data_IF_948904249046
#
_entry.id   IF_948904249046
#
_cell.length_a   1.000
_cell.length_b   1.000
_cell.length_c   1.000
_cell.angle_alpha   90.00
_cell.angle_beta   90.00
_cell.angle_gamma   90.00
#
_symmetry.space_group_name_H-M   'P 1'
#
loop_
_entity.id
_entity.type
_entity.pdbx_description
1 polymer ?
#
# COMPACT_ATOMS: atom_id res chain seq x y z
N UNK A 1 -12.37 4.46 -11.38
CA UNK A 1 -13.11 3.50 -12.54
C UNK A 1 -13.16 2.13 -11.59
N UNK A 2 -14.01 1.50 -11.41
CA UNK A 2 -14.51 0.29 -10.97
C UNK A 2 -14.80 -0.77 -11.69
N UNK A 3 -14.20 -1.73 -11.19
CA UNK A 3 -14.45 -3.36 -10.61
C UNK A 3 -15.48 -3.66 -9.80
N UNK A 4 -16.48 -4.61 -10.70
CA UNK A 4 -17.88 -5.10 -9.84
C UNK A 4 -17.38 -6.86 -10.13
N UNK A 5 -17.33 -7.61 -8.92
CA UNK A 5 -16.92 -9.08 -8.93
C UNK A 5 -17.81 -9.65 -8.48
N UNK A 6 -18.57 -10.94 -9.05
CA UNK A 6 -19.83 -11.91 -8.40
C UNK A 6 -18.59 -13.13 -8.13
N UNK A 7 -19.32 -13.03 -6.41
CA UNK A 7 -18.91 -14.07 -5.73
C UNK A 7 -19.53 -15.40 -5.80
N UNK A 8 -18.77 -16.34 -6.10
CA UNK A 8 -18.99 -18.17 -6.04
C UNK A 8 -18.64 -18.67 -5.39
N UNK A 9 -19.35 -20.05 -4.42
CA UNK A 9 -17.91 -20.98 -3.70
C UNK A 9 -17.66 -21.76 -4.74
N UNK A 10 -16.28 -22.10 -4.18
CA UNK A 10 -15.48 -23.22 -4.99
C UNK A 10 -15.98 -24.46 -4.81
N UNK A 11 -16.24 -24.76 -3.66
CA UNK A 11 -16.44 -26.24 -3.46
C UNK A 11 -17.91 -26.56 -3.87
N UNK A 12 -18.85 -25.89 -3.71
CA UNK A 12 -20.45 -25.97 -4.53
C UNK A 12 -20.46 -26.09 -5.49
N UNK A 13 -19.09 -25.02 -6.53
CA UNK A 13 -19.38 -24.67 -7.80
C UNK A 13 -20.78 -24.01 -8.13
N UNK A 14 -20.98 -23.17 -7.49
CA UNK A 14 -22.28 -22.16 -7.64
C UNK A 14 -22.33 -20.80 -6.83
N UNK A 15 -22.78 -20.00 -7.85
CA UNK A 15 -23.04 -18.10 -7.36
C UNK A 15 -23.78 -18.59 -6.05
N UNK A 16 -22.71 -17.03 -5.20
CA UNK A 16 -23.47 -16.94 -3.67
C UNK A 16 -24.56 -15.87 -3.52
N UNK A 17 -26.12 -16.41 -3.25
CA UNK A 17 -27.11 -15.77 -3.14
C UNK A 17 -27.22 -15.05 -2.40
N UNK A 18 -27.64 -13.86 -1.96
CA UNK A 18 -28.17 -13.27 -0.89
C UNK A 18 -29.45 -13.24 -0.28
N UNK A 19 -30.50 -14.01 -0.79
CA UNK A 19 -31.85 -14.07 -0.58
C UNK A 19 -32.09 -15.55 -0.40
N UNK A 20 -31.49 -16.17 -0.69
CA UNK A 20 -31.65 -17.66 -0.45
C UNK A 20 -31.76 -18.40 -1.74
N UNK A 21 -32.40 -17.77 -2.92
CA UNK A 21 -32.79 -18.49 -4.03
C UNK A 21 -31.98 -18.20 -4.98
N UNK A 22 -30.79 -19.59 -4.74
CA UNK A 22 -30.09 -20.02 -6.22
C UNK A 22 -31.02 -19.95 -7.82
N UNK A 23 -31.46 -19.39 -8.09
CA UNK A 23 -32.33 -19.08 -9.46
C UNK A 23 -32.13 -17.88 -9.89
N UNK A 24 -32.06 -16.64 -8.93
CA UNK A 24 -32.77 -15.40 -8.63
C UNK A 24 -30.96 -14.85 -8.91
N UNK A 25 -30.79 -14.23 -10.09
CA UNK A 25 -29.54 -13.85 -10.79
C UNK A 25 -29.15 -12.33 -10.45
N UNK A 26 -30.47 -12.00 -10.05
CA UNK A 26 -30.20 -10.50 -8.99
C UNK A 26 -29.87 -10.43 -7.34
N UNK A 27 -29.61 -11.37 -7.32
CA UNK A 27 -29.46 -11.87 -6.18
C UNK A 27 -27.97 -12.18 -5.75
N UNK A 28 -27.17 -12.26 -6.59
CA UNK A 28 -25.85 -12.62 -6.90
C UNK A 28 -24.79 -12.02 -5.68
N UNK A 29 -24.28 -12.08 -4.57
CA UNK A 29 -23.23 -11.09 -4.10
C UNK A 29 -22.29 -10.73 -5.07
N UNK A 30 -22.13 -9.33 -5.02
CA UNK A 30 -21.15 -8.80 -5.78
C UNK A 30 -20.02 -7.81 -5.05
N UNK A 31 -19.19 -7.29 -5.19
CA UNK A 31 -18.18 -6.80 -4.63
C UNK A 31 -17.99 -5.64 -5.79
N UNK A 32 -17.17 -4.39 -5.29
CA UNK A 32 -16.88 -3.07 -5.95
C UNK A 32 -15.08 -3.13 -5.59
N UNK A 33 -14.49 -2.57 -6.21
CA UNK A 33 -13.15 -2.59 -6.23
C UNK A 33 -12.68 -1.08 -7.01
N UNK A 34 -12.26 -0.22 -6.42
CA UNK A 34 -12.31 1.18 -7.01
C UNK A 34 -10.61 1.42 -7.34
N UNK A 35 -9.67 2.06 -8.63
CA UNK A 35 -8.96 2.22 -8.55
C UNK A 35 -7.87 0.47 -8.37
N UNK A 36 -8.01 -0.19 -9.11
CA UNK A 36 -7.08 -1.66 -8.91
C UNK A 36 -6.30 -1.40 -10.19
N UNK A 37 -5.41 -2.07 -10.05
CA UNK A 37 -3.74 -2.31 -10.76
C UNK A 37 -4.42 -3.43 -11.56
N UNK A 38 -5.49 -4.27 -11.38
CA UNK A 38 -6.20 -5.42 -11.88
C UNK A 38 -6.73 -4.48 -13.72
N UNK A 39 -7.70 -3.46 -13.06
CA UNK A 39 -8.27 -2.32 -13.81
C UNK A 39 -7.06 -1.98 -15.21
N UNK A 40 -6.04 -1.47 -14.33
CA UNK A 40 -5.74 -0.49 -15.53
C UNK A 40 -5.05 -2.15 -16.68
N UNK A 41 -4.54 -2.88 -16.02
CA UNK A 41 -4.43 -4.19 -17.32
C UNK A 41 -5.70 -4.89 -18.01
N UNK A 42 -6.80 -4.79 -17.13
CA UNK A 42 -7.89 -5.40 -17.76
C UNK A 42 -9.06 -4.39 -17.71
N UNK A 43 -9.47 -3.49 -18.46
CA UNK A 43 -10.34 -2.65 -18.23
C UNK A 43 -11.68 -2.95 -19.15
N UNK A 44 -12.45 -2.46 -18.18
CA UNK A 44 -13.73 -3.19 -18.49
C UNK A 44 -14.20 -4.88 -18.38
N UNK A 45 -13.01 -5.89 -18.91
CA UNK A 45 -13.24 -6.93 -18.26
C UNK A 45 -13.96 -7.54 -16.80
N UNK A 46 -14.87 -8.31 -17.10
CA UNK A 46 -15.49 -8.86 -16.37
C UNK A 46 -14.67 -10.34 -14.93
N UNK A 47 -14.66 -10.32 -13.74
CA UNK A 47 -13.90 -11.22 -12.93
C UNK A 47 -14.56 -11.50 -12.25
N UNK A 48 -14.56 -12.66 -11.22
CA UNK A 48 -15.59 -13.24 -9.99
C UNK A 48 -14.34 -13.83 -9.24
N UNK A 49 -15.08 -13.57 -7.57
CA UNK A 49 -14.07 -14.31 -6.94
C UNK A 49 -14.68 -15.92 -6.00
N UNK A 50 -14.03 -16.31 -6.20
CA UNK A 50 -14.21 -17.68 -5.38
C UNK A 50 -13.75 -18.06 -3.90
N UNK A 51 -14.12 -18.64 -3.13
CA UNK A 51 -13.41 -18.36 -1.75
C UNK A 51 -13.04 -19.83 -1.53
N UNK A 52 -12.02 -20.01 -0.42
CA UNK A 52 -11.70 -21.31 -0.40
C UNK A 52 -11.66 -20.92 1.50
N UNK A 53 -12.15 -21.82 1.92
CA UNK A 53 -11.90 -22.41 3.43
C UNK A 53 -11.16 -24.11 4.15
N UNK A 54 -10.90 -24.12 5.30
CA UNK A 54 -10.06 -24.89 6.09
C UNK A 54 -11.03 -26.53 5.64
N UNK A 55 -12.06 -26.65 4.40
CA UNK A 55 -12.40 -27.91 3.94
C UNK A 55 -12.44 -28.03 2.17
N UNK A 56 -11.59 -26.40 1.80
CA UNK A 56 -11.22 -26.51 0.67
C UNK A 56 -10.38 -27.71 0.52
N UNK A 57 -10.22 -28.42 -1.03
CA UNK A 57 -9.67 -29.43 -1.49
C UNK A 57 -8.65 -29.04 -2.62
N UNK A 58 -7.68 -28.79 -3.43
CA UNK A 58 -6.89 -28.56 -4.56
C UNK A 58 -7.67 -28.85 -5.71
N UNK A 59 -8.90 -29.79 -5.79
CA UNK A 59 -9.44 -30.26 -6.79
C UNK A 59 -10.53 -28.95 -7.15
N UNK A 60 -11.02 -28.04 -6.13
CA UNK A 60 -12.10 -27.23 -5.77
C UNK A 60 -11.40 -25.76 -6.18
N UNK A 61 -10.53 -25.79 -6.98
CA UNK A 61 -9.51 -24.31 -7.28
C UNK A 61 -10.28 -24.38 -8.95
N UNK A 62 -10.46 -25.70 -9.10
CA UNK A 62 -10.70 -25.72 -10.55
C UNK A 62 -12.27 -25.17 -11.27
N UNK A 63 -13.22 -25.12 -9.80
CA UNK A 63 -14.34 -25.36 -10.00
C UNK A 63 -14.80 -23.42 -10.37
N UNK A 64 -15.63 -23.62 -11.30
CA UNK A 64 -16.37 -21.90 -11.91
C UNK A 64 -17.55 -22.31 -12.28
N UNK A 65 -18.64 -21.91 -12.12
CA UNK A 65 -20.20 -22.17 -12.62
C UNK A 65 -20.02 -21.78 -14.00
N UNK A 66 -19.63 -20.78 -14.70
CA UNK A 66 -19.24 -20.48 -16.05
C UNK A 66 -17.49 -21.38 -16.65
N UNK A 67 -17.26 -21.85 -16.11
CA UNK A 67 -16.16 -22.24 -16.89
C UNK A 67 -15.29 -21.51 -16.47
N UNK A 68 -14.99 -19.90 -16.01
CA UNK A 68 -13.57 -19.68 -16.01
C UNK A 68 -12.73 -19.96 -15.24
N UNK A 69 -11.10 -19.85 -15.22
CA UNK A 69 -10.15 -20.28 -14.50
C UNK A 69 -9.55 -19.46 -13.88
N UNK A 70 -8.71 -19.83 -12.83
CA UNK A 70 -7.98 -19.23 -12.00
C UNK A 70 -6.92 -18.43 -12.36
N UNK A 71 -6.89 -16.88 -12.52
CA UNK A 71 -6.35 -15.98 -12.88
C UNK A 71 -4.92 -15.86 -11.39
N UNK A 72 -5.37 -15.65 -10.54
CA UNK A 72 -4.47 -14.93 -9.05
C UNK A 72 -5.32 -15.50 -7.90
N UNK A 73 -4.49 -15.42 -6.74
CA UNK A 73 -5.49 -15.39 -5.27
C UNK A 73 -4.51 -14.65 -4.41
N UNK A 74 -5.45 -13.97 -3.45
CA UNK A 74 -5.11 -13.24 -2.57
C UNK A 74 -5.68 -13.90 -1.20
N UNK A 75 -4.57 -14.56 -0.38
CA UNK A 75 -4.97 -15.15 0.60
C UNK A 75 -6.21 -16.63 0.42
N UNK A 76 -7.60 -15.76 1.05
CA UNK A 76 -8.29 -16.92 0.85
C UNK A 76 -9.49 -16.81 -0.93
N UNK A 77 -9.09 -15.06 -1.03
CA UNK A 77 -9.91 -14.71 -2.27
C UNK A 77 -9.10 -15.37 -3.48
N UNK A 78 -9.86 -15.81 -4.23
CA UNK A 78 -9.76 -16.30 -5.65
C UNK A 78 -9.77 -15.51 -6.78
N UNK A 79 -9.13 -15.05 -7.32
CA UNK A 79 -10.30 -14.22 -9.00
C UNK A 79 -9.89 -14.92 -9.98
N UNK A 80 -11.40 -15.54 -10.73
CA UNK A 80 -11.05 -15.89 -11.64
C UNK A 80 -12.02 -15.15 -13.04
N UNK A 81 -11.58 -15.20 -14.14
CA UNK A 81 -11.68 -15.35 -15.58
C UNK A 81 -11.66 -15.71 -16.47
N UNK A 82 -12.06 -15.61 -17.84
CA UNK A 82 -11.96 -16.12 -19.05
C UNK A 82 -10.45 -16.57 -19.33
N UNK A 83 -10.42 -17.81 -19.68
CA UNK A 83 -9.04 -18.60 -20.04
C UNK A 83 -8.42 -17.49 -20.87
N UNK A 84 -8.11 -16.61 -21.73
CA UNK A 84 -7.86 -15.67 -22.43
C UNK A 84 -7.39 -14.54 -22.10
N UNK A 85 -7.44 -14.10 -20.68
CA UNK A 85 -6.93 -13.14 -20.17
C UNK A 85 -5.54 -14.13 -19.53
N UNK A 86 -5.41 -15.08 -19.40
CA UNK A 86 -3.93 -16.08 -18.59
C UNK A 86 -3.04 -15.62 -19.62
N UNK A 87 -2.83 -15.36 -20.82
CA UNK A 87 -2.13 -14.70 -21.74
C UNK A 87 -1.54 -13.40 -21.10
N UNK A 88 -2.31 -12.56 -20.62
CA UNK A 88 -1.58 -11.63 -20.12
C UNK A 88 -1.24 -11.70 -18.62
N UNK A 89 -2.07 -12.52 -17.85
CA UNK A 89 -1.13 -12.72 -16.26
C UNK A 89 -0.21 -13.26 -16.50
N UNK A 90 0.13 -13.97 -17.76
CA UNK A 90 1.77 -14.60 -17.67
C UNK A 90 2.36 -13.92 -18.16
N UNK A 91 2.27 -12.97 -18.61
CA UNK A 91 3.24 -11.79 -19.33
C UNK A 91 3.58 -11.21 -18.10
N UNK A 92 2.62 -11.30 -16.43
CA UNK A 92 2.95 -10.32 -15.60
C UNK A 92 3.68 -11.15 -14.75
N UNK A 93 2.90 -12.06 -14.69
CA UNK A 93 3.51 -13.46 -13.29
C UNK A 93 3.90 -14.72 -14.18
N UNK A 94 5.00 -14.69 -14.99
CA UNK A 94 5.10 -16.06 -15.77
C UNK A 94 5.68 -17.21 -14.72
N UNK A 95 5.91 -17.25 -13.84
CA UNK A 95 6.15 -18.45 -12.86
C UNK A 95 4.77 -18.33 -12.09
N UNK A 96 3.90 -19.12 -11.93
CA UNK A 96 2.43 -19.86 -11.18
C UNK A 96 2.63 -19.51 -9.79
N UNK A 97 4.06 -19.39 -9.06
CA UNK A 97 4.04 -19.36 -7.47
C UNK A 97 3.66 -17.57 -7.54
N UNK A 98 4.04 -17.18 -8.74
CA UNK A 98 3.72 -15.55 -8.48
C UNK A 98 2.52 -15.23 -8.54
N UNK A 99 1.56 -15.83 -9.14
CA UNK A 99 0.21 -15.63 -9.25
C UNK A 99 -0.15 -15.55 -7.58
N UNK A 100 -0.07 -16.40 -7.12
CA UNK A 100 -0.35 -16.07 -5.38
C UNK A 100 0.64 -15.95 -4.61
N UNK A 101 1.64 -15.57 -4.82
CA UNK A 101 2.44 -14.61 -3.83
C UNK A 101 2.10 -13.35 -4.02
N UNK A 102 1.67 -12.56 -5.19
CA UNK A 102 1.01 -11.00 -5.52
C UNK A 102 0.09 -11.05 -5.71
N UNK A 103 -0.74 -11.79 -5.90
CA UNK A 103 -2.31 -11.65 -6.46
C UNK A 103 -2.94 -10.23 -5.59
N UNK A 104 -2.58 -9.84 -4.45
CA UNK A 104 -2.92 -8.58 -3.55
C UNK A 104 -2.42 -7.48 -4.06
N UNK A 105 -1.19 -7.45 -4.86
CA UNK A 105 -0.80 -5.97 -5.49
C UNK A 105 -2.17 -5.86 -6.77
N UNK A 106 -2.43 -6.79 -7.91
CA UNK A 106 -3.59 -6.30 -8.44
C UNK A 106 -5.09 -6.14 -8.09
N UNK A 107 -5.33 -7.03 -7.09
CA UNK A 107 -6.65 -7.04 -6.39
C UNK A 107 -6.72 -5.59 -5.07
N UNK A 108 -6.23 -4.96 -4.65
CA UNK A 108 -6.02 -4.32 -3.63
C UNK A 108 -6.16 -2.25 -4.06
N UNK A 109 -7.66 -2.39 -3.78
CA UNK A 109 -8.17 -1.15 -4.11
C UNK A 109 -7.09 0.15 -3.96
N UNK A 110 -7.02 1.19 -4.35
CA UNK A 110 -6.31 2.58 -4.30
C UNK A 110 -7.44 3.55 -4.04
N UNK A 111 -6.81 4.42 -2.49
CA UNK A 111 -7.64 5.27 -2.45
C UNK A 111 -7.54 6.50 -3.63
N UNK A 112 -6.67 6.82 -4.37
CA UNK A 112 -6.41 7.52 -5.50
C UNK A 112 -5.29 6.67 -6.89
N UNK A 113 -5.62 7.33 -8.11
CA UNK A 113 -4.74 6.42 -9.19
C UNK A 113 -4.68 7.45 -10.30
N UNK A 114 -2.79 7.39 -10.76
CA UNK A 114 -3.03 8.16 -12.18
C UNK A 114 -2.62 6.95 -13.01
N UNK A 115 -2.73 7.56 -14.46
CA UNK A 115 -1.95 7.04 -15.25
C UNK A 115 -1.64 8.07 -15.91
N UNK A 116 -0.42 8.41 -16.28
CA UNK A 116 0.24 9.41 -17.09
C UNK A 116 1.79 9.16 -17.46
N UNK A 117 2.30 9.57 -18.41
CA UNK A 117 3.97 9.78 -18.43
C UNK A 117 4.39 10.09 -17.51
N UNK A 118 5.29 9.23 -17.03
CA UNK A 118 6.28 10.05 -16.41
C UNK A 118 7.78 9.79 -16.15
N UNK A 119 8.55 10.56 -15.66
CA UNK A 119 10.11 10.47 -15.56
C UNK A 119 10.44 9.47 -14.78
N UNK A 120 10.98 8.00 -14.72
CA UNK A 120 10.72 7.10 -13.60
C UNK A 120 12.28 7.44 -13.79
N UNK A 121 13.25 7.16 -12.58
CA UNK A 121 14.35 6.87 -12.25
C UNK A 121 14.63 5.84 -11.55
N UNK A 122 14.81 4.58 -12.47
CA UNK A 122 15.39 3.64 -11.74
C UNK A 122 16.46 3.16 -11.37
N UNK A 123 16.78 2.95 -10.13
CA UNK A 123 18.01 2.28 -9.13
C UNK A 123 18.18 1.35 -8.81
N UNK A 124 19.46 0.70 -8.89
CA UNK A 124 19.88 -0.58 -8.09
C UNK A 124 20.35 0.16 -6.06
N UNK A 125 19.13 -0.63 -5.67
CA UNK A 125 19.37 -0.28 -4.06
C UNK A 125 20.09 -1.32 -3.19
N UNK A 126 21.10 -2.00 -3.95
CA UNK A 126 22.30 -2.28 -3.53
C UNK A 126 23.82 -1.72 -3.68
N UNK A 127 23.66 -0.80 -4.75
CA UNK A 127 24.82 -0.30 -5.14
C UNK A 127 25.03 1.27 -5.67
N UNK A 128 23.32 1.42 -5.84
CA UNK A 128 23.30 2.93 -6.11
C UNK A 128 23.54 3.03 -7.93
N UNK A 129 23.48 2.01 -8.39
CA UNK A 129 24.07 1.82 -10.01
C UNK A 129 22.13 2.89 -10.69
N UNK A 130 22.60 3.38 -11.17
CA UNK A 130 21.15 4.59 -11.58
C UNK A 130 21.50 4.61 -13.54
N UNK A 131 22.28 4.23 -14.19
CA UNK A 131 22.61 4.75 -15.60
C UNK A 131 23.38 5.64 -15.56
N UNK A 132 23.99 6.43 -14.52
CA UNK A 132 25.00 7.59 -14.65
C UNK A 132 24.58 8.89 -14.63
N UNK A 133 23.35 8.95 -14.39
CA UNK A 133 22.31 10.17 -14.05
C UNK A 133 22.40 11.05 -12.98
N UNK A 134 23.13 10.59 -11.78
CA UNK A 134 23.21 10.59 -10.45
C UNK A 134 24.85 9.79 -10.10
N UNK A 135 25.48 10.29 -9.36
CA UNK A 135 26.53 9.82 -8.28
C UNK A 135 25.79 8.54 -7.80
N UNK A 136 25.81 7.23 -7.72
CA UNK A 136 25.59 6.02 -7.56
C UNK A 136 25.34 6.54 -5.80
N UNK A 137 26.71 7.00 -5.31
CA UNK A 137 26.67 6.81 -3.49
C UNK A 137 24.98 7.84 -3.42
N UNK A 138 24.78 9.30 -4.32
CA UNK A 138 23.95 10.22 -3.85
C UNK A 138 22.47 9.25 -4.05
N UNK A 139 22.45 8.92 -5.27
CA UNK A 139 21.96 7.37 -6.00
C UNK A 139 20.77 6.70 -4.34
N UNK A 140 21.98 6.19 -4.03
CA UNK A 140 21.91 4.83 -3.41
C UNK A 140 21.05 5.06 -1.93
N UNK A 141 21.30 6.56 -1.44
CA UNK A 141 20.53 7.15 -0.16
C UNK A 141 18.79 7.80 -0.59
N UNK A 142 18.43 8.13 -1.74
CA UNK A 142 17.72 7.79 -2.27
C UNK A 142 16.36 7.08 -2.20
N UNK A 143 17.42 5.36 -1.98
CA UNK A 143 16.40 4.55 -2.08
C UNK A 143 16.42 3.25 -1.03
N UNK A 144 15.87 2.34 -1.19
CA UNK A 144 15.67 0.98 0.14
C UNK A 144 15.06 -0.21 -0.20
N UNK A 145 14.83 -1.04 0.41
CA UNK A 145 14.28 -1.97 0.65
C UNK A 145 12.53 -1.76 -0.71
N UNK A 146 12.03 -2.14 -1.89
CA UNK A 146 10.87 -1.22 -1.82
C UNK A 146 10.69 0.42 -1.20
N UNK A 147 11.63 1.77 -1.06
CA UNK A 147 11.40 2.40 -0.51
C UNK A 147 11.96 3.21 -1.69
N UNK A 148 11.19 4.41 -2.40
CA UNK A 148 12.00 5.15 -3.40
C UNK A 148 11.35 6.75 -3.16
N UNK A 149 11.17 7.59 -3.89
CA UNK A 149 10.91 8.88 -4.02
C UNK A 149 9.90 9.44 -4.90
N UNK A 150 8.95 10.49 -4.86
CA UNK A 150 8.26 10.99 -5.30
C UNK A 150 8.03 12.70 -5.88
N UNK A 151 8.12 13.21 -6.80
CA UNK A 151 8.07 14.86 -6.98
C UNK A 151 6.73 15.13 -6.09
N UNK A 152 7.15 16.57 -5.30
CA UNK A 152 6.01 17.39 -4.37
C UNK A 152 4.98 17.39 -5.75
N UNK A 153 5.23 17.81 -6.76
CA UNK A 153 4.16 17.92 -7.59
C UNK A 153 3.10 17.08 -8.06
N UNK A 154 3.99 15.27 -8.11
CA UNK A 154 3.11 14.42 -8.96
C UNK A 154 2.71 13.87 -7.63
N UNK A 155 3.23 13.95 -6.20
CA UNK A 155 2.43 13.72 -5.15
C UNK A 155 0.99 13.85 -4.67
N UNK A 156 1.07 15.69 -4.87
CA UNK A 156 -0.04 16.66 -4.35
C UNK A 156 -0.87 16.38 -5.54
N UNK A 157 -0.80 15.85 -6.73
CA UNK A 157 -1.73 14.63 -7.60
C UNK A 157 -2.30 14.18 -7.68
N UNK A 158 -1.26 13.03 -6.94
CA UNK A 158 -1.89 11.65 -6.67
C UNK A 158 -2.43 11.32 -5.27
N UNK A 159 -2.23 12.02 -4.72
CA UNK A 159 -2.75 12.07 -3.35
C UNK A 159 -4.52 12.68 -3.36
N UNK A 160 -4.75 13.94 -4.22
CA UNK A 160 -5.32 15.21 -4.38
C UNK A 160 -5.48 15.87 -3.53
N UNK A 161 -4.23 16.23 -2.63
CA UNK A 161 -3.30 16.69 -1.50
C UNK A 161 -4.17 18.04 -1.12
N UNK A 162 -4.44 18.72 -2.13
CA UNK A 162 -5.19 20.18 -2.58
C UNK A 162 -6.68 20.07 -1.93
N UNK A 163 -7.22 19.07 -1.84
CA UNK A 163 -8.34 18.91 -1.59
C UNK A 163 -8.60 18.13 0.09
N UNK A 164 -7.20 18.04 0.93
CA UNK A 164 -7.50 17.42 2.17
C UNK A 164 -7.28 18.65 3.07
N UNK A 165 -7.99 18.31 4.47
CA UNK A 165 -7.94 18.99 5.35
C UNK A 165 -6.32 19.36 5.71
N UNK A 166 -5.51 18.27 5.77
CA UNK A 166 -4.11 17.86 6.24
C UNK A 166 -3.44 18.06 5.05
N UNK A 167 -2.68 19.43 5.02
CA UNK A 167 -1.09 19.50 3.99
C UNK A 167 -0.49 19.01 4.01
N UNK A 168 0.03 18.32 5.16
CA UNK A 168 1.27 17.63 5.35
C UNK A 168 1.85 16.36 4.26
N UNK A 169 3.32 16.19 4.65
CA UNK A 169 3.48 15.10 2.87
C UNK A 169 3.64 14.07 4.01
N UNK A 170 3.20 13.34 3.59
CA UNK A 170 3.21 11.91 3.96
C UNK A 170 3.93 10.83 3.17
N UNK A 171 4.56 9.49 3.33
CA UNK A 171 4.80 8.17 2.95
C UNK A 171 4.06 7.67 2.43
N UNK A 172 3.51 7.62 0.90
CA UNK A 172 2.62 6.84 0.44
C UNK A 172 3.22 5.22 -0.06
N UNK A 173 1.92 4.37 0.49
CA UNK A 173 2.39 3.13 0.42
C UNK A 173 1.69 3.03 -1.46
N UNK A 174 2.66 2.57 -2.57
CA UNK A 174 2.49 2.86 -3.68
C UNK A 174 1.94 1.28 -4.78
N UNK A 175 1.24 1.28 -5.07
CA UNK A 175 1.17 0.21 -6.34
C UNK A 175 1.08 1.03 -7.93
N UNK A 176 1.96 -0.04 -8.63
CA UNK A 176 2.00 0.72 -9.70
C UNK A 176 2.40 -0.67 -11.26
N UNK A 177 1.94 -0.36 -12.41
CA UNK A 177 2.24 -0.92 -13.18
C UNK A 177 1.90 -0.77 -15.10
N UNK A 178 2.93 -1.03 -16.06
CA UNK A 178 2.65 -1.29 -17.04
C UNK A 178 3.11 -1.35 -18.36
N UNK A 179 2.69 -1.54 -19.38
CA UNK A 179 2.57 -2.13 -20.10
C UNK A 179 3.61 -1.93 -20.98
N UNK A 180 3.86 -3.54 -22.43
CA UNK A 180 4.89 -3.26 -23.46
C UNK A 180 5.18 -2.08 -24.52
N UNK A 181 4.14 -1.18 -24.44
CA UNK A 181 3.63 -0.28 -25.51
C UNK A 181 3.69 0.92 -24.83
N UNK A 182 3.98 0.94 -23.60
CA UNK A 182 3.39 2.19 -22.55
C UNK A 182 5.16 3.27 -22.75
N UNK A 183 6.32 2.82 -23.06
CA UNK A 183 7.09 3.95 -23.48
C UNK A 183 8.25 3.19 -23.57
N UNK A 184 9.85 3.30 -22.94
CA UNK A 184 11.02 2.57 -23.16
C UNK A 184 10.93 1.45 -22.93
N UNK A 185 10.78 0.80 -21.38
CA UNK A 185 10.58 -0.48 -20.87
C UNK A 185 9.66 -1.04 -21.72
N UNK A 186 9.81 -1.90 -23.12
CA UNK A 186 9.30 -3.06 -23.81
C UNK A 186 8.48 -4.04 -23.16
N UNK A 187 8.69 -4.36 -21.81
CA UNK A 187 7.63 -5.45 -20.79
C UNK A 187 6.59 -4.66 -19.87
N UNK A 188 5.71 -5.91 -19.73
CA UNK A 188 5.20 -5.76 -18.74
C UNK A 188 5.51 -5.62 -17.23
N UNK A 189 5.17 -4.31 -16.66
CA UNK A 189 5.92 -4.14 -15.11
C UNK A 189 4.86 -4.02 -14.67
N UNK A 190 4.88 -4.40 -12.88
CA UNK A 190 4.25 -4.24 -11.88
C UNK A 190 4.78 -4.12 -10.67
N UNK A 191 4.60 -3.67 -9.83
CA UNK A 191 5.63 -3.49 -8.25
C UNK A 191 4.78 -3.10 -7.23
N UNK A 192 5.06 -2.89 -6.07
CA UNK A 192 4.64 -2.05 -4.98
C UNK A 192 6.42 -1.86 -4.03
N UNK A 193 5.97 -0.94 -2.97
CA UNK A 193 6.72 -0.06 -2.43
C UNK A 193 6.06 1.38 -1.78
N UNK A 194 6.73 2.06 -0.58
CA UNK A 194 6.73 3.31 0.07
C UNK A 194 7.37 3.95 -1.19
N UNK A 195 6.76 5.34 -1.53
CA UNK A 195 7.31 6.67 -1.63
C UNK A 195 6.98 7.83 -1.28
N UNK A 196 8.49 8.34 -0.75
CA UNK A 196 8.31 9.53 0.10
C UNK A 196 8.43 10.97 -0.82
N UNK A 197 8.10 11.72 -0.43
CA UNK A 197 7.49 13.06 -1.02
C UNK A 197 9.04 14.14 -1.06
N UNK A 198 9.81 14.08 -2.49
CA UNK A 198 11.05 14.52 -2.78
C UNK A 198 11.01 15.97 -3.02
N UNK A 199 11.83 17.11 -2.84
CA UNK A 199 11.93 18.12 -4.18
C UNK A 199 12.80 17.65 -5.01
N UNK A 200 13.35 16.96 -5.99
CA UNK A 200 13.37 16.15 -7.00
C UNK A 200 14.41 17.55 -7.73
N UNK A 201 13.69 18.68 -8.08
CA UNK A 201 14.14 20.07 -8.63
C UNK A 201 15.69 19.97 -7.98
N UNK A 202 15.85 19.22 -6.46
CA UNK A 202 17.64 19.87 -6.18
C UNK A 202 18.39 18.85 -6.04
N UNK A 203 18.17 17.58 -6.36
CA UNK A 203 18.81 16.85 -6.98
C UNK A 203 20.18 17.23 -7.96
N UNK A 204 21.09 16.90 -7.36
CA UNK A 204 22.73 16.91 -8.41
C UNK A 204 22.69 16.02 -8.73
N UNK A 205 22.95 16.28 -10.47
CA UNK A 205 23.05 15.55 -11.29
C UNK A 205 24.88 14.88 -11.25
N UNK A 206 24.97 14.12 -11.86
CA UNK A 206 26.31 13.42 -12.27
C UNK A 206 26.70 14.28 -13.27
N UNK A 207 26.56 14.56 -14.24
CA UNK A 207 26.53 15.57 -15.31
C UNK A 207 25.54 17.59 -15.15
N UNK A 208 26.47 18.23 -14.53
CA UNK A 208 25.55 19.40 -14.39
C UNK A 208 24.78 19.85 -16.23
N UNK A 209 25.56 19.51 -17.17
CA UNK A 209 24.82 20.15 -18.46
C UNK A 209 23.95 19.40 -18.97
N UNK A 210 23.10 18.22 -18.27
CA UNK A 210 22.55 17.59 -18.15
C UNK A 210 21.70 16.78 -17.21
N UNK A 211 20.39 17.62 -17.13
CA UNK A 211 19.41 17.62 -16.26
C UNK A 211 18.18 17.03 -16.60
N UNK A 212 17.83 15.94 -16.71
CA UNK A 212 16.11 16.11 -17.32
C UNK A 212 15.52 15.90 -16.14
N UNK A 213 14.05 15.67 -16.54
CA UNK A 213 13.25 15.79 -15.24
C UNK A 213 13.08 14.22 -14.87
N UNK A 214 13.08 14.31 -13.33
CA UNK A 214 12.40 12.80 -12.55
C UNK A 214 11.09 13.41 -11.86
N UNK A 215 10.48 12.58 -12.05
CA UNK A 215 9.07 12.52 -11.68
C UNK A 215 9.27 11.82 -10.46
N UNK A 216 9.77 10.42 -10.53
CA UNK A 216 10.02 9.73 -9.85
C UNK A 216 11.18 8.50 -9.51
N UNK A 217 11.37 8.20 -8.34
CA UNK A 217 12.44 7.41 -8.57
C UNK A 217 12.10 5.59 -7.68
N UNK A 218 12.37 5.02 -8.15
CA UNK A 218 12.33 3.76 -7.93
C UNK A 218 13.53 2.52 -8.11
N UNK A 219 13.54 1.65 -6.68
CA UNK A 219 14.61 0.89 -6.71
C UNK A 219 14.13 -0.61 -7.10
N UNK A 220 15.02 -1.27 -7.97
CA UNK A 220 14.82 -2.61 -8.15
C UNK A 220 14.02 -3.59 -7.60
N UNK A 221 14.08 -3.42 -6.33
CA UNK A 221 13.21 -3.68 -5.17
C UNK A 221 11.44 -4.39 -5.63
N UNK A 222 11.25 -3.02 -6.04
CA UNK A 222 10.26 -2.45 -5.87
C UNK A 222 9.55 -3.29 -7.00
N UNK A 223 10.04 -3.92 -8.11
CA UNK A 223 9.92 -4.67 -9.06
C UNK A 223 9.39 -6.09 -8.81
N UNK A 224 8.12 -7.08 -9.11
CA UNK A 224 7.51 -7.76 -9.00
C UNK A 224 7.32 -8.83 -9.65
N UNK A 225 7.46 -9.83 -9.89
CA UNK A 225 7.02 -10.74 -11.07
C UNK A 225 8.20 -11.07 -12.06
N UNK A 226 9.13 -11.29 -11.44
CA UNK A 226 10.44 -11.21 -12.60
C UNK A 226 11.52 -12.78 -12.39
N UNK A 227 10.94 -13.58 -11.39
CA UNK A 227 11.28 -14.25 -10.72
C UNK A 227 12.66 -14.74 -11.40
N UNK A 228 13.42 -13.70 -10.55
CA UNK A 228 15.28 -13.43 -10.55
C UNK A 228 15.86 -15.16 -9.64
N UNK A 229 15.40 -15.56 -9.05
CA UNK A 229 15.84 -16.25 -8.37
C UNK A 229 15.43 -18.06 -9.35
N UNK A 230 15.17 -18.25 -10.11
CA UNK A 230 14.73 -19.62 -10.71
C UNK A 230 16.36 -19.87 -11.30
N UNK A 231 16.79 -21.32 -11.37
CA UNK A 231 18.07 -21.72 -11.45
C UNK A 231 18.35 -21.21 -12.92
N UNK A 232 17.55 -21.40 -13.43
CA UNK A 232 17.55 -21.69 -15.38
C UNK A 232 17.67 -19.93 -15.52
N UNK A 233 17.75 -19.17 -14.77
CA UNK A 233 17.75 -17.86 -14.88
C UNK A 233 16.25 -16.92 -15.04
N UNK A 234 16.34 -15.76 -15.11
CA UNK A 234 14.79 -15.00 -15.34
C UNK A 234 14.05 -15.26 -16.07
N UNK A 235 12.62 -15.95 -16.49
CA UNK A 235 12.33 -16.02 -17.77
C UNK A 235 11.69 -14.63 -18.05
N UNK A 236 11.55 -13.54 -17.16
CA UNK A 236 11.33 -12.37 -17.66
C UNK A 236 12.63 -11.75 -17.55
N UNK A 237 13.04 -10.72 -18.39
CA UNK A 237 14.25 -10.01 -17.90
C UNK A 237 14.31 -8.81 -16.79
N UNK A 238 15.23 -8.72 -15.91
CA UNK A 238 15.36 -7.52 -15.32
C UNK A 238 14.93 -6.12 -15.93
N UNK A 239 14.25 -5.20 -15.57
CA UNK A 239 14.51 -3.75 -15.35
C UNK A 239 15.96 -3.77 -15.27
N UNK A 240 16.59 -2.88 -16.22
CA UNK A 240 18.06 -2.54 -15.79
C UNK A 240 18.09 -0.88 -15.18
N UNK A 241 19.22 -0.58 -14.24
CA UNK A 241 18.82 0.49 -13.65
C UNK A 241 19.19 1.94 -14.99
N UNK A 242 18.38 3.35 -14.75
CA UNK A 242 18.90 3.75 -15.51
C UNK A 242 17.48 4.91 -15.45
N UNK A 243 16.97 6.21 -16.46
CA UNK A 243 16.27 6.76 -16.48
C UNK A 243 15.18 6.31 -17.92
N UNK A 244 13.73 6.24 -17.59
CA UNK A 244 12.99 5.49 -18.44
C UNK A 244 11.48 6.69 -18.87
N UNK A 245 11.48 6.54 -19.39
CA UNK A 245 10.12 7.73 -20.31
C UNK A 245 9.04 6.80 -20.16
N UNK A 246 8.26 6.61 -19.14
CA UNK A 246 6.96 5.31 -18.92
C UNK A 246 5.66 5.77 -18.88
N UNK A 247 4.46 5.45 -19.68
CA UNK A 247 3.24 5.71 -18.84
C UNK A 247 2.77 4.70 -18.11
N UNK A 248 2.80 5.20 -16.71
CA UNK A 248 2.72 4.25 -15.87
C UNK A 248 1.39 4.44 -15.12
N UNK A 249 0.46 3.06 -14.56
CA UNK A 249 -0.54 3.33 -13.81
C UNK A 249 0.05 3.31 -12.44
N UNK A 250 -0.42 4.71 -11.40
CA UNK A 250 0.07 4.77 -10.02
C UNK A 250 -0.77 4.95 -9.65
N UNK A 251 -1.34 4.12 -8.20
CA UNK A 251 -2.28 3.68 -7.13
C UNK A 251 -1.57 4.45 -5.69
N UNK A 252 -2.62 4.90 -5.29
CA UNK A 252 -2.02 5.73 -3.57
C UNK A 252 -2.72 4.17 -3.00
N UNK A 253 -2.78 3.85 -2.59
CA UNK A 253 -2.75 2.45 -1.33
C UNK A 253 -3.24 2.62 -0.20
N UNK A 254 -2.17 3.59 0.41
CA UNK A 254 -2.30 4.12 1.96
C UNK A 254 -1.17 4.77 1.97
N UNK A 255 -1.60 6.17 3.53
CA UNK A 255 -0.72 7.28 3.54
C UNK A 255 -0.58 6.55 4.82
N UNK A 256 0.95 7.14 5.64
CA UNK A 256 1.69 6.92 6.62
C UNK A 256 0.87 7.98 7.62
N UNK A 257 0.69 7.24 8.92
CA UNK A 257 -0.39 7.85 9.77
C UNK A 257 0.50 8.25 11.23
N UNK A 258 0.59 8.77 11.89
CA UNK A 258 1.09 9.32 13.13
C UNK A 258 0.27 8.73 14.21
N UNK A 259 0.49 7.25 14.86
CA UNK A 259 -0.01 7.36 15.82
C UNK A 259 0.76 7.28 17.56
N UNK A 260 0.09 7.38 18.59
CA UNK A 260 0.51 7.25 19.73
C UNK A 260 0.31 5.92 20.37
N UNK A 261 1.31 5.35 20.72
CA UNK A 261 1.24 4.46 21.42
C UNK A 261 1.68 4.26 23.10
N UNK A 262 0.70 3.53 24.12
CA UNK A 262 1.29 3.71 25.53
C UNK A 262 3.24 2.99 25.27
N UNK A 263 3.94 3.51 26.26
CA UNK A 263 5.33 3.25 26.52
C UNK A 263 4.94 1.57 27.07
N UNK A 264 4.18 1.15 28.06
CA UNK A 264 4.21 0.01 28.82
C UNK A 264 4.12 -1.03 26.98
N UNK A 265 3.82 -0.74 26.23
CA UNK A 265 3.48 -1.86 25.25
C UNK A 265 4.82 -1.80 24.43
N UNK A 266 5.97 -0.61 24.62
CA UNK A 266 7.39 -1.23 23.99
C UNK A 266 8.45 -1.51 25.48
N UNK A 267 8.27 -1.07 26.22
CA UNK A 267 8.65 -1.26 27.62
C UNK A 267 9.18 -2.84 27.66
N UNK A 268 8.16 -4.20 27.19
CA UNK A 268 8.53 -5.67 27.67
C UNK A 268 9.31 -5.91 26.43
N UNK A 269 9.45 -4.96 25.08
CA UNK A 269 10.63 -5.66 23.90
C UNK A 269 11.59 -4.84 24.69
N UNK A 270 11.71 -3.35 25.10
CA UNK A 270 12.72 -2.49 24.85
C UNK A 270 13.09 -2.47 26.42
N UNK A 271 13.60 -3.08 27.63
CA UNK A 271 13.39 -2.81 29.11
C UNK A 271 14.41 -1.61 28.96
N UNK A 272 15.60 -2.07 28.11
CA UNK A 272 16.57 -0.52 28.32
C UNK A 272 16.06 0.77 27.85
N UNK A 273 15.50 0.89 27.07
CA UNK A 273 14.81 2.18 26.27
C UNK A 273 14.10 3.18 27.59
N UNK A 274 13.89 2.26 28.76
CA UNK A 274 13.22 3.19 30.10
C UNK A 274 13.87 4.50 30.29
N UNK A 275 15.38 4.26 30.16
CA UNK A 275 16.44 5.20 30.71
C UNK A 275 15.85 6.85 29.68
N UNK A 276 15.59 6.53 27.88
CA UNK A 276 15.38 7.63 27.59
C UNK A 276 14.42 8.16 28.34
N UNK A 277 13.44 7.60 29.17
CA UNK A 277 12.36 8.40 29.61
C UNK A 277 12.09 8.46 30.93
N UNK A 278 13.20 8.02 31.65
CA UNK A 278 13.63 8.61 32.91
C UNK A 278 13.88 9.85 33.18
N UNK A 279 14.97 9.90 32.40
CA UNK A 279 15.01 11.98 32.00
C UNK A 279 13.62 12.50 32.20
N UNK A 280 12.73 12.21 31.19
CA UNK A 280 11.68 13.04 31.13
C UNK A 280 10.55 13.00 32.36
N UNK A 281 10.76 11.91 33.11
CA UNK A 281 10.45 11.95 34.32
C UNK A 281 10.94 12.03 35.08
N UNK A 282 12.07 12.24 35.28
CA UNK A 282 12.74 13.30 36.34
C UNK A 282 12.65 14.81 36.22
N UNK A 283 12.37 15.12 34.74
CA UNK A 283 12.07 16.70 34.96
C UNK A 283 10.82 17.02 34.87
N UNK A 284 9.21 15.83 35.00
CA UNK A 284 8.17 16.03 35.64
C UNK A 284 8.23 15.71 37.48
N UNK A 285 8.97 15.46 37.63
CA UNK A 285 9.37 15.04 39.22
C UNK A 285 9.75 16.36 39.60
N UNK A 286 10.59 17.40 39.13
CA UNK A 286 11.40 17.91 39.80
C UNK A 286 10.46 19.51 39.62
N UNK A 287 9.57 18.74 38.25
CA UNK A 287 8.72 20.38 38.45
C UNK A 287 7.88 20.02 39.40
N UNK A 288 7.59 18.74 39.61
CA UNK A 288 6.18 18.52 40.91
C UNK A 288 6.60 19.26 42.03
N UNK A 289 7.70 18.53 42.40
CA UNK A 289 8.94 19.05 43.70
C UNK A 289 8.91 20.77 44.01
N UNK A 290 9.11 21.74 42.51
CA UNK A 290 9.10 22.85 42.82
C UNK A 290 7.57 23.52 43.23
N UNK A 291 6.56 22.91 42.57
CA UNK A 291 5.20 23.52 43.04
C UNK A 291 4.45 22.46 43.93
N UNK A 292 5.17 21.95 44.72
CA UNK A 292 4.32 20.96 45.86
C UNK A 292 3.73 21.37 47.29
N UNK A 293 4.60 22.69 47.28
CA UNK A 293 4.57 23.60 48.77
C UNK A 293 3.16 24.76 48.50
N UNK A 294 2.99 24.87 46.90
CA UNK A 294 1.95 26.11 47.10
C UNK A 294 0.54 24.91 46.55
N UNK A 295 -0.45 24.92 47.17
CA UNK A 295 -1.91 24.37 47.08
C UNK A 295 -2.09 24.95 45.21
N UNK A 296 -2.25 25.85 45.46
CA UNK A 296 -2.84 26.80 44.24
C UNK A 296 -1.95 25.93 43.00
N UNK A 297 -0.94 26.34 42.88
CA UNK A 297 -0.22 25.91 42.33
C UNK A 297 -0.08 24.03 41.29
N UNK A 298 -0.25 23.50 42.54
CA UNK A 298 -0.20 21.91 42.53
C UNK A 298 -1.82 21.88 41.94
N UNK A 299 -2.67 22.38 42.06
CA UNK A 299 -4.15 22.55 41.58
C UNK A 299 -4.17 22.83 40.16
N UNK A 300 -3.25 23.89 39.48
CA UNK A 300 -3.36 24.65 38.49
C UNK A 300 -2.57 23.05 37.64
N UNK A 301 -1.45 22.95 38.05
CA UNK A 301 -0.52 21.68 37.50
C UNK A 301 -1.74 20.16 37.08
N UNK A 302 -2.39 20.06 38.19
CA UNK A 302 -3.69 18.86 38.54
C UNK A 302 -4.67 19.32 36.83
N UNK A 303 -5.42 20.09 37.05
CA UNK A 303 -6.39 20.99 36.39
C UNK A 303 -5.38 20.68 34.66
N UNK A 304 -4.46 21.50 34.58
CA UNK A 304 -3.54 21.35 32.99
C UNK A 304 -3.51 19.69 32.65
N UNK A 305 -2.64 19.03 33.66
CA UNK A 305 -2.65 17.61 33.50
C UNK A 305 -4.05 16.89 33.02
N UNK A 306 -5.34 17.12 33.88
CA UNK A 306 -6.32 16.56 33.41
C UNK A 306 -6.85 16.87 32.13
N UNK A 307 -6.66 18.36 31.60
CA UNK A 307 -6.98 18.51 30.50
C UNK A 307 -6.57 18.17 29.51
N UNK A 308 -5.13 17.86 29.07
CA UNK A 308 -4.43 17.07 28.64
C UNK A 308 -5.04 15.97 28.20
N UNK A 309 -5.26 15.46 29.06
CA UNK A 309 -5.72 13.66 29.64
C UNK A 309 -6.81 13.87 28.57
N UNK A 310 -7.95 14.56 28.94
CA UNK A 310 -9.44 14.47 28.46
C UNK A 310 -9.32 14.58 27.21
N UNK A 311 -8.45 15.93 26.52
CA UNK A 311 -8.15 16.02 25.20
C UNK A 311 -8.02 14.91 24.65
N UNK A 312 -7.26 14.05 25.23
CA UNK A 312 -6.12 13.18 24.74
C UNK A 312 -7.36 12.27 24.47
N UNK A 313 -7.73 11.85 25.12
CA UNK A 313 -8.95 10.68 25.45
C UNK A 313 -10.29 11.28 24.52
N UNK A 314 -10.46 12.69 24.12
CA UNK A 314 -11.57 13.10 23.06
C UNK A 314 -10.80 12.95 21.76
N UNK A 315 -9.32 13.17 21.42
CA UNK A 315 -8.67 13.10 20.62
C UNK A 315 -8.67 11.33 19.63
N UNK A 316 -8.59 9.95 20.54
CA UNK A 316 -8.47 9.29 20.50
C UNK A 316 -9.83 8.49 20.29
N UNK A 317 -10.97 9.20 20.93
CA UNK A 317 -12.25 8.78 20.72
C UNK A 317 -12.82 9.48 19.21
N UNK A 318 -12.34 10.05 18.87
CA UNK A 318 -12.31 11.05 17.99
C UNK A 318 -11.92 10.24 16.43
N UNK A 319 -10.35 9.96 16.11
CA UNK A 319 -9.93 9.33 15.34
C UNK A 319 -10.08 7.63 15.32
N UNK A 320 -11.12 7.19 16.10
CA UNK A 320 -11.16 5.58 16.55
C UNK A 320 -12.87 5.82 15.71
N UNK A 321 -13.72 6.70 15.87
CA UNK A 321 -14.78 7.48 15.38
C UNK A 321 -14.69 6.98 13.72
N UNK A 322 -13.51 8.30 13.54
CA UNK A 322 -13.80 8.62 12.08
C UNK A 322 -13.14 7.39 11.53
N UNK A 323 -12.28 6.38 11.94
CA UNK A 323 -11.96 4.93 11.54
C UNK A 323 -13.31 4.02 11.75
N UNK A 324 -14.25 3.96 12.21
CA UNK A 324 -15.56 3.49 12.14
C UNK A 324 -16.40 3.85 11.19
N UNK A 325 -16.49 4.99 10.34
CA UNK A 325 -17.33 5.73 10.00
C UNK A 325 -16.20 5.35 8.65
N UNK A 326 -15.41 4.36 8.63
CA UNK A 326 -15.14 4.22 7.00
C UNK A 326 -15.32 2.77 6.48
N UNK A 327 -15.50 2.58 5.16
CA UNK A 327 -16.32 1.73 4.89
C UNK A 327 -15.66 -0.01 5.12
N UNK A 328 -15.59 -0.58 5.93
CA UNK A 328 -15.25 -2.25 5.93
C UNK A 328 -14.42 -2.64 7.62
N UNK A 329 -14.69 -1.10 8.39
CA UNK A 329 -13.79 -1.82 9.62
C UNK A 329 -15.15 -1.81 10.88
N UNK A 330 -16.56 -2.10 10.71
CA UNK A 330 -17.14 -1.36 11.90
C UNK A 330 -16.82 -2.12 13.53
N UNK A 331 -16.80 -4.15 12.72
CA UNK A 331 -17.41 -4.83 14.54
C UNK A 331 -16.07 -4.66 15.34
N UNK A 332 -14.37 -4.59 14.69
CA UNK A 332 -13.60 -4.39 15.74
C UNK A 332 -13.34 -3.10 16.17
N UNK A 333 -13.89 -1.52 15.89
CA UNK A 333 -13.30 -0.52 16.46
C UNK A 333 -14.50 -0.12 17.32
N UNK A 334 -15.42 -0.14 16.98
CA UNK A 334 -16.98 -0.27 18.30
C UNK A 334 -16.72 -0.53 19.65
N UNK A 335 -15.44 -1.81 19.64
CA UNK A 335 -14.93 -2.27 21.17
C UNK A 335 -14.34 -1.38 22.25
N UNK A 336 -13.12 -0.95 20.77
CA UNK A 336 -11.96 0.37 21.14
C UNK A 336 -13.21 1.58 21.80
N UNK A 337 -13.86 1.94 21.28
CA UNK A 337 -14.69 3.22 21.81
C UNK A 337 -15.41 3.45 22.91
N UNK A 338 -15.43 2.01 23.30
CA UNK A 338 -16.46 1.49 24.76
C UNK A 338 -15.48 1.49 25.34
N UNK A 339 -14.00 1.62 25.92
CA UNK A 339 -12.91 1.21 26.27
C UNK A 339 -12.09 2.47 26.92
N UNK A 340 -12.83 3.76 26.40
CA UNK A 340 -12.79 5.44 26.47
C UNK A 340 -14.07 6.06 26.95
N UNK A 341 -15.17 5.64 27.19
CA UNK A 341 -16.05 5.03 28.20
C UNK A 341 -16.02 5.11 29.51
#
# INVERSE_FOLDING_TARGET
>A
MTLEFKHFDTRLNQWIHTDGDNQNPESILTEKLDNTLLESFFPGKEFSFGHIDEYSEPEDLRNHPDGHVLLLSSKTRLLYGPSEYLEEIEKLCPDRKDRGAYGSIFLGSCKNSISEQLNILVVDDSNGENGGFLKDKEAWKLVGDCYGQISTELYDKLTKREEQEDKSYRVIQHRFGWKENDGEDTKYRFGKGTLRPYKLDKIKYANPNHKPKIDLIIPLSSFKGTDKDNPAGPSKPQIKPGLYQQKIWLGEKAQSERGKTAISQLLASFPQGIKDFVEELEVQAQKLTEVQDDPRKVAELYCETHEKRRAFTEEQKASTQREINTPGNQKTFVKQLNLFD
#
